data_IF_994236167639
#
_entry.id   IF_994236167639
#
_cell.length_a   1.000
_cell.length_b   1.000
_cell.length_c   1.000
_cell.angle_alpha   90.00
_cell.angle_beta   90.00
_cell.angle_gamma   90.00
#
_symmetry.space_group_name_H-M   'P 1'
#
loop_
_entity.id
_entity.type
_entity.pdbx_description
1 polymer ?
#
# COMPACT_ATOMS: atom_id res chain seq x y z
N UNK A 1 10.33 -15.28 -1.12
CA UNK A 1 10.78 -15.96 -2.30
C UNK A 1 11.33 -14.92 -3.56
N UNK A 2 10.15 -13.46 -3.90
CA UNK A 2 10.51 -12.37 -4.72
C UNK A 2 11.44 -11.94 -4.22
N UNK A 3 11.83 -11.62 -3.46
CA UNK A 3 13.52 -11.21 -3.00
C UNK A 3 14.77 -11.38 -3.44
N UNK A 4 14.52 -12.91 -3.76
CA UNK A 4 15.99 -13.94 -4.31
C UNK A 4 15.61 -13.94 -5.87
N UNK A 5 14.95 -13.51 -6.58
CA UNK A 5 14.75 -14.01 -7.70
C UNK A 5 14.28 -12.56 -8.74
N UNK A 6 14.20 -11.36 -8.19
CA UNK A 6 14.06 -10.04 -8.75
C UNK A 6 14.17 -9.47 -7.37
N UNK A 7 15.58 -8.61 -6.70
CA UNK A 7 15.71 -7.75 -6.23
C UNK A 7 15.38 -6.35 -5.81
N UNK A 8 15.24 -6.03 -7.50
CA UNK A 8 14.55 -4.40 -7.36
C UNK A 8 13.26 -4.29 -7.13
N UNK A 9 12.52 -5.78 -7.61
CA UNK A 9 11.35 -5.53 -7.87
C UNK A 9 10.49 -5.28 -6.57
N UNK A 10 9.99 -3.87 -6.44
CA UNK A 10 9.20 -3.02 -5.46
C UNK A 10 8.02 -4.15 -5.12
N UNK A 11 7.61 -4.79 -4.03
CA UNK A 11 6.42 -5.30 -3.64
C UNK A 11 5.40 -4.00 -2.61
N UNK A 12 3.99 -4.09 -3.57
CA UNK A 12 2.93 -3.15 -2.97
C UNK A 12 1.49 -3.57 -2.55
N UNK A 13 0.69 -3.68 -1.86
CA UNK A 13 -0.17 -4.04 -1.63
C UNK A 13 -1.09 -3.49 -2.24
N UNK A 14 -1.90 -3.76 -2.93
CA UNK A 14 -3.67 -3.47 -3.61
C UNK A 14 -4.64 -3.35 -2.93
N UNK A 15 -4.71 -1.90 -2.60
CA UNK A 15 -5.73 -2.05 -1.03
C UNK A 15 -7.33 -1.26 -2.09
N UNK A 16 -8.62 -1.32 -1.98
CA UNK A 16 -9.91 -0.85 -2.40
C UNK A 16 -10.21 0.31 -1.61
N UNK A 17 -10.69 1.44 -2.29
CA UNK A 17 -10.78 2.48 -1.54
C UNK A 17 -11.43 2.70 -0.10
N UNK A 18 -12.55 1.82 -0.09
CA UNK A 18 -13.35 1.34 0.82
C UNK A 18 -12.53 0.64 2.04
N UNK A 19 -12.05 -0.40 1.71
CA UNK A 19 -11.02 -1.15 3.13
C UNK A 19 -9.87 0.46 3.45
N UNK A 20 -9.64 1.25 2.89
CA UNK A 20 -8.40 2.14 3.31
C UNK A 20 -9.12 3.00 3.99
N UNK A 21 -10.40 3.60 3.48
CA UNK A 21 -11.35 4.46 4.11
C UNK A 21 -11.59 3.80 5.33
N UNK A 22 -12.30 2.60 5.81
CA UNK A 22 -12.24 2.01 6.99
C UNK A 22 -11.46 1.84 8.20
N UNK A 23 -10.67 0.53 7.79
CA UNK A 23 -9.41 0.18 8.09
C UNK A 23 -7.89 0.62 8.31
N UNK A 24 -7.39 1.02 7.54
CA UNK A 24 -6.72 1.87 7.61
C UNK A 24 -6.53 3.53 7.76
N UNK A 25 -7.56 3.93 8.56
CA UNK A 25 -7.82 5.34 8.93
C UNK A 25 -8.21 4.67 10.67
N UNK A 26 -8.48 3.73 11.22
CA UNK A 26 -8.05 3.08 12.36
C UNK A 26 -6.60 3.60 12.98
N UNK A 27 -5.76 3.37 14.23
CA UNK A 27 -4.87 3.38 14.91
C UNK A 27 -4.00 2.28 14.95
N UNK A 28 -4.74 1.13 14.74
CA UNK A 28 -3.84 -0.13 13.98
C UNK A 28 -3.22 -0.07 12.63
N UNK A 29 -4.75 0.41 11.98
CA UNK A 29 -4.64 1.00 10.22
C UNK A 29 -3.27 1.81 9.91
N UNK A 30 -2.92 2.82 10.53
CA UNK A 30 -2.03 3.65 10.68
C UNK A 30 -0.65 3.28 11.05
N UNK A 31 -0.33 2.46 12.30
CA UNK A 31 0.75 1.62 12.47
C UNK A 31 1.25 0.84 11.52
N UNK A 32 0.46 0.43 10.98
CA UNK A 32 0.87 -0.73 9.67
C UNK A 32 1.64 0.23 8.41
N UNK A 33 1.20 1.54 8.25
CA UNK A 33 1.61 2.12 7.17
C UNK A 33 2.67 3.48 7.67
N UNK A 34 3.18 3.17 8.62
CA UNK A 34 4.27 3.45 9.42
C UNK A 34 5.52 2.53 9.36
N UNK A 35 5.34 1.25 9.23
CA UNK A 35 6.05 0.02 8.85
C UNK A 35 7.25 0.11 8.05
N UNK A 36 8.64 0.18 8.01
CA UNK A 36 9.32 0.40 7.65
C UNK A 36 9.46 0.05 5.45
N UNK A 37 9.29 0.03 4.81
CA UNK A 37 9.32 -1.15 3.63
C UNK A 37 7.92 -1.25 3.30
N UNK A 38 7.01 -0.80 4.07
CA UNK A 38 5.32 -1.06 3.70
C UNK A 38 5.03 0.10 2.62
N UNK A 39 4.60 -0.77 1.41
CA UNK A 39 4.32 0.08 0.97
C UNK A 39 2.78 -0.40 0.02
N UNK A 40 2.13 0.39 -0.22
CA UNK A 40 0.29 0.48 -0.02
C UNK A 40 -0.23 1.22 -1.72
N UNK A 41 -0.80 0.78 -2.66
CA UNK A 41 -1.64 1.76 -3.43
C UNK A 41 -2.83 0.99 -3.19
N UNK A 42 -3.70 2.44 -3.32
CA UNK A 42 -5.68 2.22 -3.30
C UNK A 42 -5.92 2.49 -4.76
N UNK A 43 -6.77 1.94 -4.94
CA UNK A 43 -7.34 1.97 -6.38
C UNK A 43 -9.40 2.01 -5.83
N UNK A 44 -10.03 2.90 -6.77
CA UNK A 44 -11.21 2.86 -6.43
C UNK A 44 -11.66 1.51 -7.67
N UNK A 45 -12.71 0.27 -7.42
CA UNK A 45 -12.60 -0.14 -8.12
C UNK A 45 -14.10 -0.44 -9.61
N UNK A 46 -15.29 0.92 -8.81
CA UNK A 46 -15.85 1.19 -9.63
C UNK A 46 -15.21 2.18 -10.92
N UNK A 47 -14.55 3.08 -10.95
CA UNK A 47 -14.18 3.74 -11.22
C UNK A 47 -12.85 3.29 -12.58
N UNK A 48 -12.10 2.09 -12.16
CA UNK A 48 -10.92 1.46 -12.52
C UNK A 48 -9.69 1.99 -12.25
N UNK A 49 -9.16 3.50 -11.32
CA UNK A 49 -8.34 4.10 -11.33
C UNK A 49 -7.53 3.91 -10.10
N UNK A 50 -6.13 3.85 -9.91
CA UNK A 50 -5.34 4.33 -8.91
C UNK A 50 -5.43 5.41 -8.06
N UNK A 51 -6.00 5.94 -7.17
CA UNK A 51 -6.53 6.89 -5.71
C UNK A 51 -5.46 7.60 -5.51
N UNK A 52 -4.67 6.40 -4.63
CA UNK A 52 -3.29 6.84 -4.19
C UNK A 52 -2.21 5.69 -3.74
N UNK A 53 -0.83 6.37 -4.28
CA UNK A 53 -0.02 6.25 -3.85
C UNK A 53 0.94 6.29 -3.59
N UNK A 54 1.53 5.69 -2.02
CA UNK A 54 1.97 5.71 -1.28
C UNK A 54 3.66 5.11 -1.07
N UNK A 55 4.85 5.35 -2.23
CA UNK A 55 5.88 4.78 -2.07
C UNK A 55 6.88 5.13 -0.99
N UNK A 56 7.30 5.05 0.55
CA UNK A 56 7.83 4.97 1.04
C UNK A 56 9.42 5.21 0.16
N UNK A 57 9.14 6.31 -0.04
CA UNK A 57 10.52 6.62 -0.58
C UNK A 57 11.50 7.18 0.75
N UNK A 58 11.88 6.44 1.20
CA UNK A 58 13.40 6.29 2.28
C UNK A 58 13.95 7.73 2.14
N UNK A 59 14.12 8.81 2.92
CA UNK A 59 15.17 10.09 3.07
C UNK A 59 16.29 9.05 3.98
#
# INVERSE_FOLDING_TARGET
MLKKQDPLRQIYLAVKRNIFETFFKEEVGQLLLEEPGFRLFVFDAKIEEIIQWKPQINS
#
